data_IF_704961559389
#
_entry.id   IF_704961559389
#
_cell.length_a   1.000
_cell.length_b   1.000
_cell.length_c   1.000
_cell.angle_alpha   90.00
_cell.angle_beta   90.00
_cell.angle_gamma   90.00
#
_symmetry.space_group_name_H-M   'P 1'
#
loop_
_entity.id
_entity.type
_entity.pdbx_description
1 polymer ?
#
# COMPACT_ATOMS: atom_id res chain seq x y z
N UNK A 1 -75.38 8.00 -14.93
CA UNK A 1 -74.43 8.47 -13.69
C UNK A 1 -73.62 7.84 -13.12
N UNK A 2 -74.56 6.33 -12.60
CA UNK A 2 -73.95 5.56 -11.36
C UNK A 2 -72.49 4.82 -12.29
N UNK A 3 -73.11 4.86 -13.22
CA UNK A 3 -71.52 3.65 -14.05
C UNK A 3 -70.00 4.43 -13.96
N UNK A 4 -70.39 6.08 -14.07
CA UNK A 4 -69.42 7.28 -14.08
C UNK A 4 -68.75 7.00 -13.04
N UNK A 5 -69.26 6.76 -11.90
CA UNK A 5 -68.79 7.01 -10.55
C UNK A 5 -68.13 5.77 -10.11
N UNK A 6 -69.10 4.92 -10.55
CA UNK A 6 -67.79 3.58 -10.24
C UNK A 6 -66.60 3.52 -11.05
N UNK A 7 -66.68 4.07 -12.07
CA UNK A 7 -65.55 3.81 -13.08
C UNK A 7 -64.03 4.75 -12.55
N UNK A 8 -64.65 6.25 -11.82
CA UNK A 8 -63.89 7.18 -11.18
C UNK A 8 -62.86 6.36 -9.63
N UNK A 9 -63.94 5.58 -9.36
CA UNK A 9 -63.89 5.22 -8.18
C UNK A 9 -62.11 3.82 -8.25
N UNK A 10 -62.59 3.05 -9.20
CA UNK A 10 -61.56 2.27 -9.86
C UNK A 10 -60.30 3.01 -10.21
N UNK A 11 -60.04 4.12 -10.89
CA UNK A 11 -58.77 4.87 -10.99
C UNK A 11 -57.85 5.15 -9.90
N UNK A 12 -58.61 5.31 -8.57
CA UNK A 12 -58.32 5.88 -7.75
C UNK A 12 -57.25 4.70 -6.79
N UNK A 13 -58.00 3.71 -7.22
CA UNK A 13 -57.75 2.51 -6.02
C UNK A 13 -56.31 2.31 -6.82
N UNK A 14 -56.19 2.33 -8.40
CA UNK A 14 -55.22 1.37 -9.23
C UNK A 14 -53.91 2.29 -8.71
N UNK A 15 -54.18 3.34 -7.93
CA UNK A 15 -52.79 4.09 -8.14
C UNK A 15 -52.21 3.99 -6.73
N UNK A 16 -51.98 2.94 -6.34
CA UNK A 16 -51.11 2.53 -4.97
C UNK A 16 -49.80 2.49 -5.92
N UNK A 17 -49.02 3.05 -4.86
CA UNK A 17 -46.80 3.36 -5.51
C UNK A 17 -46.90 2.21 -4.88
N UNK A 18 -47.06 1.04 -5.67
CA UNK A 18 -45.90 -0.13 -4.90
C UNK A 18 -44.01 0.96 -5.09
N UNK A 19 -44.03 1.14 -3.69
CA UNK A 19 -42.23 1.53 -3.84
C UNK A 19 -41.51 0.17 -3.85
N UNK A 20 -41.20 -1.00 -4.60
CA UNK A 20 -41.02 -2.19 -5.13
C UNK A 20 -39.32 -1.47 -4.94
N UNK A 21 -38.39 -0.67 -4.56
CA UNK A 21 -36.80 -0.33 -4.57
C UNK A 21 -36.32 -1.35 -4.73
N UNK A 22 -36.20 -1.84 -6.05
CA UNK A 22 -35.38 -2.44 -6.61
C UNK A 22 -33.54 -2.58 -6.78
N UNK A 23 -33.70 -1.14 -5.86
CA UNK A 23 -31.92 -1.23 -5.91
C UNK A 23 -31.62 -1.17 -4.54
N UNK A 24 -30.70 -2.19 -4.55
CA UNK A 24 -29.80 -2.06 -2.77
C UNK A 24 -30.12 -2.22 -1.61
N UNK A 25 -30.50 -3.94 -1.72
CA UNK A 25 -30.25 -4.94 -0.80
C UNK A 25 -29.14 -4.66 -0.06
N UNK A 26 -29.28 -3.73 1.14
CA UNK A 26 -28.33 -3.24 2.08
C UNK A 26 -27.94 -4.28 2.65
N UNK A 27 -26.30 -4.99 2.68
CA UNK A 27 -25.85 -6.30 3.13
C UNK A 27 -25.20 -5.30 3.75
N UNK A 28 -25.44 -4.93 5.40
CA UNK A 28 -24.54 -4.83 6.69
C UNK A 28 -23.47 -6.10 6.34
N UNK A 29 -22.17 -5.24 6.53
CA UNK A 29 -20.45 -6.08 6.99
C UNK A 29 -20.57 -6.09 8.21
N UNK A 30 -20.09 -7.23 8.70
CA UNK A 30 -19.59 -7.13 9.83
C UNK A 30 -18.27 -6.42 9.83
N UNK A 31 -17.29 -6.07 11.52
CA UNK A 31 -16.16 -5.61 11.76
C UNK A 31 -15.05 -6.66 11.46
N UNK A 32 -14.16 -6.14 10.45
CA UNK A 32 -12.86 -6.71 10.14
C UNK A 32 -11.97 -6.31 11.32
N UNK A 33 -11.55 -7.21 11.86
CA UNK A 33 -10.20 -6.59 12.86
C UNK A 33 -8.87 -7.45 11.78
N UNK A 34 -7.87 -6.39 11.64
CA UNK A 34 -6.78 -6.63 11.12
C UNK A 34 -6.03 -6.15 12.10
N UNK A 35 -5.01 -7.61 12.93
CA UNK A 35 -3.98 -7.91 13.36
C UNK A 35 -2.60 -7.48 12.27
N UNK A 36 -2.25 -6.34 12.57
CA UNK A 36 -0.75 -5.59 11.94
C UNK A 36 0.01 -6.21 12.84
N UNK A 37 1.68 -6.95 11.97
CA UNK A 37 2.30 -7.49 12.22
C UNK A 37 3.51 -6.18 11.89
N UNK A 38 3.93 -5.22 12.34
CA UNK A 38 4.47 -3.98 12.32
C UNK A 38 5.98 -4.73 11.71
N UNK A 39 6.75 -5.17 10.47
CA UNK A 39 7.62 -6.16 10.16
C UNK A 39 8.74 -4.71 10.19
N UNK A 40 9.52 -3.98 11.19
CA UNK A 40 10.14 -2.88 11.02
C UNK A 40 11.50 -2.93 10.49
N UNK A 41 11.49 -4.37 10.73
CA UNK A 41 13.09 -4.89 10.03
C UNK A 41 13.12 -4.26 8.19
N UNK A 42 13.18 -3.03 7.89
CA UNK A 42 13.52 -3.00 6.58
C UNK A 42 15.27 -3.47 6.16
N UNK A 43 15.86 -3.03 7.59
CA UNK A 43 17.36 -3.50 7.20
C UNK A 43 17.82 -4.46 8.18
N UNK A 44 18.21 -5.66 7.87
CA UNK A 44 18.72 -6.47 8.76
C UNK A 44 20.27 -6.54 8.57
N UNK A 45 21.04 -7.26 9.54
CA UNK A 45 22.33 -7.05 10.29
C UNK A 45 22.76 -8.89 8.96
N UNK A 46 24.18 -8.90 8.45
CA UNK A 46 24.67 -10.55 7.75
C UNK A 46 24.60 -10.95 9.28
N UNK A 47 24.75 -12.35 9.05
CA UNK A 47 24.80 -13.15 10.31
C UNK A 47 26.42 -13.16 10.84
N UNK A 48 27.08 -13.66 11.75
CA UNK A 48 28.36 -13.57 11.81
C UNK A 48 29.54 -14.00 11.18
N UNK A 49 28.85 -15.37 10.76
CA UNK A 49 29.38 -16.19 9.76
C UNK A 49 28.85 -16.38 8.46
N UNK A 50 29.06 -16.23 7.04
CA UNK A 50 28.58 -16.81 6.23
C UNK A 50 29.63 -17.23 5.19
N UNK A 51 29.57 -18.44 4.99
CA UNK A 51 30.62 -19.39 4.61
C UNK A 51 31.81 -18.68 4.98
N UNK A 52 33.31 -18.78 4.41
CA UNK A 52 34.55 -18.60 4.82
C UNK A 52 34.47 -17.02 5.79
N UNK A 53 33.74 -15.84 5.48
CA UNK A 53 33.92 -14.89 5.75
C UNK A 53 33.40 -14.49 7.38
N UNK A 54 33.99 -13.82 8.07
CA UNK A 54 33.79 -13.62 9.67
C UNK A 54 33.32 -11.94 9.39
N UNK A 55 31.78 -12.06 9.65
CA UNK A 55 31.46 -10.59 9.68
C UNK A 55 31.13 -9.96 11.27
N UNK A 56 31.58 -11.10 12.40
CA UNK A 56 31.43 -10.25 13.73
C UNK A 56 32.14 -9.25 14.11
N UNK A 57 31.46 -8.21 14.71
CA UNK A 57 32.11 -7.09 15.02
C UNK A 57 32.38 -6.10 13.91
N UNK A 58 31.63 -6.16 12.90
CA UNK A 58 31.61 -5.61 11.80
C UNK A 58 29.96 -4.79 11.72
N UNK A 59 29.85 -3.46 11.38
CA UNK A 59 28.80 -2.87 10.69
C UNK A 59 28.12 -3.32 9.40
N UNK A 60 26.99 -3.94 9.36
CA UNK A 60 27.00 -4.64 8.15
C UNK A 60 25.25 -4.34 7.95
N UNK A 61 24.62 -4.44 6.72
CA UNK A 61 23.39 -3.77 6.26
C UNK A 61 23.00 -4.07 5.24
N UNK A 62 21.90 -5.49 5.47
CA UNK A 62 21.41 -6.01 4.33
C UNK A 62 20.03 -5.16 4.07
N UNK A 63 20.13 -4.88 2.83
CA UNK A 63 18.39 -4.30 1.78
C UNK A 63 18.50 -5.64 0.91
N UNK A 64 16.89 -5.39 1.35
CA UNK A 64 16.20 -6.09 0.21
C UNK A 64 15.17 -5.72 -0.76
N UNK A 65 15.89 -5.53 -1.92
CA UNK A 65 15.66 -4.46 -3.18
C UNK A 65 14.07 -5.07 -3.24
N UNK A 66 13.25 -5.97 -3.37
CA UNK A 66 12.18 -6.69 -3.62
C UNK A 66 10.95 -6.05 -3.13
N UNK A 67 11.55 -6.16 -1.54
CA UNK A 67 10.83 -5.72 -0.07
C UNK A 67 10.87 -3.61 0.09
N UNK A 68 11.91 -3.00 -0.85
CA UNK A 68 11.86 -1.58 -0.74
C UNK A 68 10.99 -0.87 -1.18
N UNK A 69 10.64 0.13 -0.13
CA UNK A 69 10.02 0.84 -1.03
C UNK A 69 10.31 2.27 -1.59
N UNK A 70 11.51 1.75 -2.71
CA UNK A 70 12.28 2.67 -3.38
C UNK A 70 11.65 2.80 -5.08
N UNK A 71 12.35 3.66 -5.85
CA UNK A 71 11.91 3.26 -7.14
C UNK A 71 13.34 2.65 -7.59
N UNK A 72 13.08 1.46 -7.93
CA UNK A 72 13.66 0.76 -8.74
C UNK A 72 14.20 1.19 -10.00
N UNK A 73 13.23 1.55 -10.55
CA UNK A 73 13.25 1.71 -12.38
C UNK A 73 13.63 3.18 -12.77
N UNK A 74 13.66 4.32 -11.82
CA UNK A 74 14.34 5.01 -12.08
C UNK A 74 15.93 5.18 -11.22
N UNK A 75 16.48 3.97 -11.01
CA UNK A 75 17.24 3.42 -10.35
C UNK A 75 18.03 4.55 -9.28
N UNK A 76 16.89 5.25 -8.47
CA UNK A 76 17.30 6.35 -7.43
C UNK A 76 17.97 5.65 -6.15
N UNK A 77 19.16 5.69 -6.42
CA UNK A 77 19.96 5.41 -5.32
C UNK A 77 20.01 5.77 -3.87
N UNK A 78 19.89 6.95 -3.82
CA UNK A 78 19.31 8.02 -2.75
C UNK A 78 18.09 7.01 -2.10
N UNK A 79 16.95 6.81 -2.97
CA UNK A 79 15.41 5.85 -1.65
C UNK A 79 16.21 4.64 -1.24
N UNK A 80 17.29 4.10 -2.09
CA UNK A 80 17.84 2.63 -1.70
C UNK A 80 18.66 2.21 -0.65
N UNK A 81 19.40 3.36 -0.29
CA UNK A 81 20.41 3.75 0.98
C UNK A 81 19.92 4.57 1.95
N UNK A 82 18.53 5.51 1.42
CA UNK A 82 18.21 6.53 2.61
C UNK A 82 18.02 5.83 3.91
N UNK A 83 17.40 4.62 4.50
CA UNK A 83 17.29 4.15 5.98
C UNK A 83 18.90 3.23 6.30
N UNK A 84 19.68 3.62 5.81
CA UNK A 84 21.21 3.22 6.36
C UNK A 84 21.92 4.40 6.86
N UNK A 85 22.48 4.05 8.38
CA UNK A 85 22.44 5.47 9.33
C UNK A 85 24.50 5.25 8.74
N UNK A 86 24.51 6.63 7.99
CA UNK A 86 26.02 7.10 8.14
C UNK A 86 26.16 6.99 6.59
N UNK A 87 25.78 6.50 6.02
CA UNK A 87 25.67 6.63 4.31
C UNK A 87 25.02 7.81 3.42
N UNK A 88 25.88 8.41 2.66
CA UNK A 88 25.53 9.52 1.91
C UNK A 88 25.32 9.06 1.01
N UNK A 89 24.30 9.27 -0.29
CA UNK A 89 24.14 8.83 -1.28
C UNK A 89 24.06 10.09 -2.40
N UNK A 90 25.14 10.77 -3.28
CA UNK A 90 25.09 11.79 -4.71
C UNK A 90 24.82 11.16 -5.79
N UNK A 91 24.15 11.52 -6.35
CA UNK A 91 23.58 11.38 -7.68
C UNK A 91 24.04 12.52 -8.55
N UNK A 92 25.06 11.99 -9.58
CA UNK A 92 25.38 13.53 -10.60
C UNK A 92 24.41 14.15 -11.46
N UNK A 93 23.39 13.39 -12.33
CA UNK A 93 22.58 13.86 -13.16
C UNK A 93 21.03 13.74 -12.50
N UNK A 94 20.90 12.29 -11.65
CA UNK A 94 19.43 11.95 -10.81
C UNK A 94 19.01 11.57 -12.37
N UNK A 95 19.87 10.36 -13.07
CA UNK A 95 19.32 9.56 -14.05
C UNK A 95 19.59 8.11 -13.32
N UNK A 96 20.64 7.86 -12.41
CA UNK A 96 21.32 6.95 -11.56
C UNK A 96 21.83 6.01 -12.19
N UNK A 97 22.93 7.07 -13.42
CA UNK A 97 23.85 6.26 -14.31
C UNK A 97 25.61 6.81 -13.55
N UNK A 98 25.62 8.01 -12.91
CA UNK A 98 26.85 8.38 -12.16
C UNK A 98 26.25 8.14 -10.31
N UNK A 99 26.51 7.31 -9.09
CA UNK A 99 26.40 7.17 -7.91
C UNK A 99 27.26 7.29 -7.39
N UNK A 100 27.98 8.19 -6.64
CA UNK A 100 29.03 8.27 -5.55
C UNK A 100 28.12 7.65 -4.00
N UNK A 101 29.18 7.32 -3.19
CA UNK A 101 28.31 6.34 -1.99
C UNK A 101 29.56 7.18 -1.10
N UNK A 102 29.55 7.88 0.15
CA UNK A 102 30.51 8.09 0.98
C UNK A 102 29.75 7.76 2.30
N UNK A 103 30.60 7.05 2.75
CA UNK A 103 30.05 6.07 4.41
C UNK A 103 31.32 6.93 5.51
N UNK A 104 30.60 7.49 6.54
CA UNK A 104 31.04 7.92 7.59
C UNK A 104 31.89 9.39 7.46
N UNK A 105 31.39 9.65 6.15
CA UNK A 105 31.98 10.91 5.88
C UNK A 105 32.99 10.44 5.25
N UNK A 106 33.71 9.91 4.18
CA UNK A 106 34.48 9.57 3.48
C UNK A 106 33.98 8.79 1.94
#
# INVERSE_FOLDING_TARGET
MLAILLFFSAVAFAQQPENKDTLVKVKSLDSLTFYTQLNQNVIRQLPSEHGTYIFSGKKTEVINLAHTAADIANKTGRQVFAKIPGVFVYDMDGSGNQINIAARGL
#
